data_IF_274704954819
#
_entry.id   IF_274704954819
#
_cell.length_a   1.000
_cell.length_b   1.000
_cell.length_c   1.000
_cell.angle_alpha   90.00
_cell.angle_beta   90.00
_cell.angle_gamma   90.00
#
_symmetry.space_group_name_H-M   'P 1'
#
loop_
_entity.id
_entity.type
_entity.pdbx_description
1 polymer ?
#
# COMPACT_ATOMS: atom_id res chain seq x y z
N UNK A 1 -70.74 4.95 49.05
CA UNK A 1 -70.32 5.73 49.93
C UNK A 1 -69.91 5.22 51.30
N UNK A 2 -68.87 5.52 51.73
CA UNK A 2 -67.65 6.29 51.57
C UNK A 2 -66.21 5.09 51.15
N UNK A 3 -65.26 6.27 50.15
CA UNK A 3 -64.03 7.36 50.51
C UNK A 3 -63.38 6.84 51.68
N UNK A 4 -62.11 6.90 51.24
CA UNK A 4 -60.82 6.53 52.15
C UNK A 4 -59.28 6.41 51.42
N UNK A 5 -58.80 7.17 50.83
CA UNK A 5 -57.38 7.68 50.69
C UNK A 5 -56.63 7.17 51.07
N UNK A 6 -55.25 6.68 50.54
CA UNK A 6 -53.99 6.59 51.38
C UNK A 6 -52.71 6.31 50.73
N UNK A 7 -52.42 7.18 50.74
CA UNK A 7 -51.06 7.43 49.57
C UNK A 7 -50.13 6.60 51.17
N UNK A 8 -48.87 5.95 50.12
CA UNK A 8 -47.69 6.04 50.61
C UNK A 8 -46.83 5.51 50.43
N UNK A 9 -45.16 5.77 49.78
CA UNK A 9 -44.12 5.72 50.33
C UNK A 9 -43.31 4.98 48.71
N UNK A 10 -42.96 6.29 47.86
CA UNK A 10 -41.80 6.41 47.56
C UNK A 10 -40.46 5.57 48.07
N UNK A 11 -40.16 4.64 47.00
CA UNK A 11 -39.07 3.68 47.09
C UNK A 11 -37.86 4.17 46.34
N UNK A 12 -36.91 5.26 46.88
CA UNK A 12 -35.96 5.71 46.26
C UNK A 12 -35.31 4.27 46.21
N UNK A 13 -34.97 4.00 44.89
CA UNK A 13 -34.13 2.97 44.24
C UNK A 13 -33.09 3.55 43.29
N UNK A 14 -31.77 3.64 44.29
CA UNK A 14 -30.45 3.66 43.99
C UNK A 14 -30.05 4.10 42.16
N UNK A 15 -30.11 5.82 42.14
CA UNK A 15 -29.48 6.30 40.57
C UNK A 15 -27.53 6.36 41.04
N UNK A 16 -27.47 4.91 40.84
CA UNK A 16 -26.18 5.29 41.43
C UNK A 16 -24.82 4.25 40.65
N UNK A 17 -25.77 3.64 39.64
CA UNK A 17 -24.71 2.03 39.04
C UNK A 17 -25.11 2.39 37.72
N UNK A 18 -24.93 3.39 36.76
CA UNK A 18 -24.56 3.62 35.64
C UNK A 18 -23.75 4.69 34.54
N UNK A 19 -22.97 5.36 36.11
CA UNK A 19 -21.99 6.15 35.62
C UNK A 19 -20.51 5.82 35.28
N UNK A 20 -20.34 4.60 36.07
CA UNK A 20 -18.56 3.84 35.86
C UNK A 20 -18.49 2.65 34.73
N UNK A 21 -19.35 2.25 33.64
CA UNK A 21 -19.43 1.36 32.78
C UNK A 21 -18.65 2.04 31.72
N UNK A 22 -18.49 3.66 31.20
CA UNK A 22 -18.77 4.08 30.33
C UNK A 22 -16.88 5.10 29.53
N UNK A 23 -16.39 4.48 30.76
CA UNK A 23 -14.54 5.28 30.24
C UNK A 23 -13.36 4.37 30.23
N UNK A 24 -13.84 3.05 29.63
CA UNK A 24 -12.77 2.59 28.61
C UNK A 24 -13.25 1.79 27.19
N UNK A 25 -13.40 2.66 26.42
CA UNK A 25 -13.01 2.18 25.01
C UNK A 25 -12.00 3.40 24.50
N UNK A 26 -10.73 2.75 24.38
CA UNK A 26 -9.83 3.70 24.04
C UNK A 26 -9.50 2.69 22.81
N UNK A 27 -10.68 3.48 21.24
CA UNK A 27 -10.90 2.63 20.09
C UNK A 27 -9.17 3.48 19.66
N UNK A 28 -7.92 2.43 20.01
CA UNK A 28 -6.92 3.20 18.96
C UNK A 28 -7.64 2.82 17.66
N UNK A 29 -8.00 4.43 17.11
CA UNK A 29 -7.95 4.54 15.69
C UNK A 29 -6.07 3.98 15.25
N UNK A 30 -6.08 3.13 14.59
CA UNK A 30 -5.44 3.12 13.72
C UNK A 30 -5.80 3.89 12.61
N UNK A 31 -5.30 4.63 11.94
CA UNK A 31 -5.06 5.35 10.70
C UNK A 31 -5.15 4.21 9.74
N UNK A 32 -6.36 3.69 9.04
CA UNK A 32 -6.30 2.73 7.66
C UNK A 32 -6.63 3.80 6.81
N UNK A 33 -5.26 4.53 6.63
CA UNK A 33 -5.11 5.61 5.58
C UNK A 33 -3.29 5.74 5.03
N UNK A 34 -3.05 5.82 4.06
CA UNK A 34 -2.11 5.40 3.38
C UNK A 34 -1.29 4.40 3.85
N UNK A 35 -1.19 3.30 2.92
CA UNK A 35 0.29 1.96 3.44
C UNK A 35 1.44 2.97 3.86
N UNK A 36 1.83 2.68 4.99
CA UNK A 36 2.84 3.60 5.26
C UNK A 36 4.32 2.37 5.13
N UNK A 37 5.45 2.86 4.80
CA UNK A 37 6.60 2.05 4.17
C UNK A 37 6.74 0.77 4.59
N UNK A 38 6.48 1.29 6.13
CA UNK A 38 6.92 -0.12 7.16
C UNK A 38 5.78 -1.08 7.13
N UNK A 39 4.15 -0.71 7.03
CA UNK A 39 3.28 -1.56 6.87
C UNK A 39 3.27 -1.88 5.32
N UNK A 40 3.69 -1.57 4.33
CA UNK A 40 4.23 -2.24 2.96
C UNK A 40 5.42 -3.29 3.15
N UNK A 41 6.27 -2.97 4.01
CA UNK A 41 7.57 -3.43 4.00
C UNK A 41 7.18 -5.22 5.02
N UNK A 42 6.27 -4.71 6.28
CA UNK A 42 5.53 -5.68 6.86
C UNK A 42 5.09 -7.06 6.19
N UNK A 43 4.05 -6.28 5.26
CA UNK A 43 3.23 -7.18 3.90
C UNK A 43 3.91 -8.08 2.96
N UNK A 44 5.25 -7.50 2.87
CA UNK A 44 5.88 -7.95 1.92
C UNK A 44 6.47 -9.46 1.84
N UNK A 45 6.63 -10.61 0.92
CA UNK A 45 7.08 -11.82 0.98
C UNK A 45 8.61 -11.08 0.47
N UNK A 46 8.80 -10.04 -0.52
CA UNK A 46 9.86 -9.43 -1.12
C UNK A 46 9.92 -8.41 -1.32
N UNK A 47 11.54 -7.78 -1.48
CA UNK A 47 11.51 -6.51 -1.45
C UNK A 47 12.66 -6.37 -2.55
N UNK A 48 12.43 -5.88 -4.15
CA UNK A 48 13.44 -6.21 -5.00
C UNK A 48 13.66 -4.76 -6.01
N UNK A 49 14.69 -4.33 -6.08
CA UNK A 49 14.95 -4.04 -7.33
C UNK A 49 14.85 -4.59 -9.03
N UNK A 50 14.13 -4.18 -9.70
CA UNK A 50 14.17 -4.80 -11.27
C UNK A 50 13.58 -3.57 -11.62
N UNK A 51 14.27 -4.36 -12.98
CA UNK A 51 13.34 -4.03 -14.09
C UNK A 51 12.60 -4.38 -15.53
N UNK A 52 11.31 -4.38 -15.22
CA UNK A 52 10.45 -5.18 -16.17
C UNK A 52 11.05 -5.24 -18.19
N UNK A 53 11.14 -6.37 -18.13
CA UNK A 53 11.21 -7.10 -19.35
C UNK A 53 10.46 -7.04 -20.64
N UNK A 54 9.51 -7.83 -20.39
CA UNK A 54 7.70 -7.80 -20.75
C UNK A 54 6.80 -7.62 -20.47
N UNK A 55 5.77 -7.41 -20.69
CA UNK A 55 4.22 -7.40 -20.23
C UNK A 55 3.69 -7.96 -20.96
N UNK A 56 2.63 -9.13 -20.75
CA UNK A 56 1.63 -9.82 -21.36
C UNK A 56 0.08 -9.23 -20.89
N UNK A 57 -0.85 -8.73 -21.56
CA UNK A 57 -2.05 -8.53 -21.08
C UNK A 57 -3.15 -10.06 -21.84
N UNK A 58 -3.52 -10.30 -20.68
CA UNK A 58 -4.91 -11.31 -21.15
C UNK A 58 -6.19 -11.46 -20.34
N UNK A 59 -7.15 -12.45 -21.02
CA UNK A 59 -8.22 -11.99 -20.17
C UNK A 59 -8.06 -13.47 -19.18
N UNK A 60 -8.59 -13.14 -17.89
CA UNK A 60 -9.03 -14.14 -16.93
C UNK A 60 -10.30 -13.83 -16.46
N UNK A 61 -11.56 -14.83 -17.18
CA UNK A 61 -12.79 -14.74 -17.08
C UNK A 61 -13.30 -13.22 -17.81
N UNK A 62 -13.59 -12.44 -16.84
CA UNK A 62 -14.09 -10.83 -17.28
C UNK A 62 -13.13 -9.92 -16.71
N UNK A 63 -12.25 -10.69 -16.48
CA UNK A 63 -11.48 -8.97 -16.18
C UNK A 63 -10.07 -9.42 -17.06
N UNK A 64 -9.45 -8.22 -17.33
CA UNK A 64 -8.37 -8.23 -18.13
C UNK A 64 -7.37 -8.09 -16.98
N UNK A 65 -5.93 -8.97 -17.07
CA UNK A 65 -5.18 -9.26 -16.16
C UNK A 65 -3.98 -8.93 -17.40
N UNK A 66 -2.69 -8.59 -16.77
CA UNK A 66 -1.72 -8.16 -16.92
C UNK A 66 -0.21 -9.27 -16.15
N UNK A 67 0.44 -10.25 -16.60
CA UNK A 67 1.38 -11.16 -16.31
C UNK A 67 2.97 -10.00 -16.57
N UNK A 68 3.85 -9.98 -15.77
CA UNK A 68 4.31 -8.88 -16.39
C UNK A 68 5.31 -9.93 -15.61
N UNK A 69 7.30 -10.21 -16.81
CA UNK A 69 8.34 -10.54 -16.21
C UNK A 69 9.57 -9.73 -15.76
N UNK A 70 9.84 -9.42 -14.24
CA UNK A 70 10.56 -8.86 -14.09
C UNK A 70 12.37 -9.17 -13.98
N UNK A 71 13.18 -8.59 -14.37
CA UNK A 71 14.73 -8.89 -14.12
C UNK A 71 15.01 -8.10 -13.06
N UNK A 72 15.57 -9.49 -12.00
CA UNK A 72 15.75 -8.65 -10.37
C UNK A 72 17.36 -8.25 -10.87
N UNK A 73 17.59 -7.46 -10.27
CA UNK A 73 18.99 -6.64 -10.18
C UNK A 73 19.66 -6.99 -8.64
N UNK A 74 18.41 -6.66 -7.52
CA UNK A 74 18.57 -6.83 -6.38
C UNK A 74 17.44 -6.85 -5.67
N UNK A 75 17.75 -7.89 -4.20
CA UNK A 75 16.79 -8.44 -3.37
C UNK A 75 17.50 -7.78 -1.89
N UNK A 76 16.84 -6.56 -1.96
CA UNK A 76 16.37 -6.47 -0.44
C UNK A 76 16.31 -6.83 0.68
N UNK A 77 15.19 -7.38 0.63
CA UNK A 77 14.62 -8.16 1.80
C UNK A 77 13.79 -9.37 1.47
N UNK A 78 13.88 -10.24 1.69
CA UNK A 78 12.98 -11.47 1.42
C UNK A 78 13.69 -12.58 0.78
N UNK A 79 13.39 -13.85 0.57
CA UNK A 79 13.71 -14.77 -0.40
C UNK A 79 13.25 -14.95 -1.43
N UNK A 80 13.91 -14.61 -2.73
CA UNK A 80 13.65 -14.93 -3.90
C UNK A 80 14.41 -15.59 -4.85
N UNK A 81 13.68 -16.82 -5.62
CA UNK A 81 15.49 -17.66 -6.49
C UNK A 81 14.99 -16.94 -7.74
N UNK A 82 15.94 -17.19 -8.03
CA UNK A 82 16.85 -16.92 -9.37
C UNK A 82 16.75 -15.41 -9.90
N UNK A 83 17.17 -14.64 -10.94
CA UNK A 83 17.17 -13.66 -11.10
C UNK A 83 16.18 -12.76 -12.37
N UNK A 84 15.13 -13.26 -12.43
CA UNK A 84 14.08 -13.00 -12.58
C UNK A 84 11.98 -13.25 -11.54
N UNK A 85 11.81 -12.57 -11.88
CA UNK A 85 10.27 -12.90 -11.15
C UNK A 85 8.87 -12.50 -12.27
N UNK A 86 7.86 -13.47 -11.93
CA UNK A 86 6.93 -13.06 -12.73
C UNK A 86 5.59 -12.08 -11.84
N UNK A 87 5.19 -11.52 -12.25
CA UNK A 87 4.16 -10.87 -11.55
C UNK A 87 2.73 -10.85 -12.15
N UNK A 88 1.40 -10.58 -11.25
CA UNK A 88 0.32 -10.17 -11.87
C UNK A 88 -0.48 -9.65 -11.61
N UNK A 89 -1.47 -8.45 -12.11
CA UNK A 89 -1.83 -7.66 -11.91
C UNK A 89 -3.29 -7.11 -12.82
N UNK A 90 -3.98 -6.70 -11.74
CA UNK A 90 -5.56 -6.37 -12.82
C UNK A 90 -5.08 -5.28 -14.10
N UNK A 91 -6.03 -5.08 -14.81
CA UNK A 91 -5.59 -3.80 -15.92
C UNK A 91 -5.11 -4.47 -16.85
N UNK A 92 -4.94 -3.99 -18.22
CA UNK A 92 -3.90 -3.87 -19.77
C UNK A 92 -4.59 -3.80 -20.36
N UNK A 93 -4.44 -4.25 -21.39
CA UNK A 93 -5.10 -4.00 -23.12
C UNK A 93 -4.65 -5.23 -24.23
N UNK A 94 -6.04 -5.80 -23.93
CA UNK A 94 -6.26 -6.73 -25.03
C UNK A 94 -7.18 -6.75 -26.76
N UNK A 95 -6.24 -6.61 -27.31
CA UNK A 95 -6.86 -5.81 -28.96
C UNK A 95 -7.00 -5.09 -28.60
N UNK A 96 -7.92 -3.97 -28.98
CA UNK A 96 -8.88 -2.95 -28.76
C UNK A 96 -9.01 -2.51 -27.38
N UNK A 97 -9.34 -3.64 -26.55
CA UNK A 97 -10.27 -3.36 -25.26
C UNK A 97 -9.18 -2.86 -24.49
N UNK A 98 -8.98 -2.15 -23.48
CA UNK A 98 -8.35 -1.72 -22.06
C UNK A 98 -9.11 -1.89 -20.91
N UNK A 99 -8.37 -2.05 -19.68
CA UNK A 99 -9.00 -1.86 -18.52
C UNK A 99 -7.93 -1.21 -17.97
N UNK A 100 -8.18 0.06 -17.61
CA UNK A 100 -7.74 0.92 -16.26
C UNK A 100 -8.15 0.52 -15.05
N UNK A 101 -7.49 0.44 -14.53
CA UNK A 101 -7.46 0.15 -12.67
C UNK A 101 -7.10 1.44 -12.41
N UNK A 102 -7.96 2.59 -11.47
CA UNK A 102 -6.88 3.78 -10.66
C UNK A 102 -6.21 3.45 -10.21
N UNK A 103 -5.71 2.77 -9.23
CA UNK A 103 -4.72 2.20 -8.03
C UNK A 103 -3.32 1.38 -9.03
N UNK A 104 -4.08 0.59 -10.13
CA UNK A 104 -3.24 -0.29 -10.38
C UNK A 104 -1.71 -0.15 -11.14
N UNK A 105 -0.98 -1.40 -11.10
CA UNK A 105 0.38 -1.47 -11.14
C UNK A 105 0.80 -0.71 -12.27
N UNK A 106 1.92 0.07 -12.16
CA UNK A 106 2.31 0.69 -13.31
C UNK A 106 3.89 -0.01 -13.34
N UNK A 107 4.40 -0.17 -14.23
CA UNK A 107 5.87 -0.88 -14.50
C UNK A 107 5.81 -0.75 -16.25
N UNK A 108 6.77 0.51 -16.63
CA UNK A 108 6.74 0.67 -18.03
C UNK A 108 8.27 -0.68 -17.92
N UNK A 109 8.10 -1.05 -19.20
CA UNK A 109 9.30 -1.90 -19.57
C UNK A 109 10.36 -1.30 -19.68
N UNK A 110 11.63 -1.53 -19.39
CA UNK A 110 13.06 -1.17 -19.18
C UNK A 110 13.33 0.29 -18.18
N UNK A 111 12.05 0.79 -17.18
CA UNK A 111 12.22 1.38 -16.25
C UNK A 111 12.45 0.62 -15.36
N UNK A 112 14.02 1.02 -14.50
CA UNK A 112 14.55 0.66 -12.89
C UNK A 112 13.00 1.27 -11.94
N UNK A 113 12.97 0.10 -11.13
CA UNK A 113 11.86 0.38 -10.06
C UNK A 113 12.32 -0.53 -8.86
N UNK A 114 11.83 -0.09 -7.45
CA UNK A 114 11.71 -0.84 -6.37
C UNK A 114 10.23 -1.01 -6.31
N UNK A 115 10.58 -2.89 -5.87
CA UNK A 115 9.07 -3.40 -5.70
C UNK A 115 8.56 -3.98 -4.77
N UNK A 116 7.67 -3.76 -3.77
CA UNK A 116 7.28 -4.68 -2.66
C UNK A 116 6.14 -5.83 -3.59
N UNK A 117 6.67 -6.90 -3.09
CA UNK A 117 6.06 -8.27 -3.66
C UNK A 117 5.29 -9.36 -2.75
N UNK A 118 4.28 -9.55 -2.86
CA UNK A 118 3.27 -10.50 -2.33
C UNK A 118 3.00 -12.00 -2.89
N UNK A 119 4.01 -13.03 -2.37
CA UNK A 119 3.74 -14.50 -3.33
C UNK A 119 2.23 -14.96 -3.00
N UNK A 120 1.81 -15.05 -4.14
CA UNK A 120 0.30 -15.66 -4.63
C UNK A 120 0.21 -17.05 -5.16
N UNK A 121 1.55 -17.89 -4.47
CA UNK A 121 1.41 -19.46 -5.41
C UNK A 121 2.85 -19.50 -6.33
N UNK A 122 2.44 -19.83 -7.28
CA UNK A 122 3.63 -19.80 -8.49
C UNK A 122 3.77 -18.17 -9.04
N UNK A 123 2.82 -17.83 -9.21
CA UNK A 123 2.96 -15.68 -9.32
C UNK A 123 3.04 -14.43 -8.01
N UNK A 124 3.61 -13.66 -8.24
CA UNK A 124 3.40 -12.84 -6.93
C UNK A 124 2.63 -11.54 -7.69
N UNK A 125 2.44 -11.09 -6.85
CA UNK A 125 1.90 -9.57 -7.12
C UNK A 125 2.16 -8.28 -6.31
N UNK A 126 1.83 -7.63 -6.74
CA UNK A 126 2.56 -6.12 -5.95
C UNK A 126 1.42 -5.93 -4.50
N UNK A 127 2.29 -5.71 -3.73
CA UNK A 127 1.81 -5.26 -2.47
C UNK A 127 1.54 -3.60 -2.52
N UNK A 128 0.06 -3.34 -2.17
CA UNK A 128 -0.93 -2.02 -2.06
C UNK A 128 -0.71 -1.69 -3.91
N UNK A 129 -0.84 -2.58 -5.06
CA UNK A 129 -1.11 -1.90 -6.08
C UNK A 129 0.35 -1.24 -7.14
N UNK A 130 0.09 -0.13 -7.00
CA UNK A 130 0.70 1.19 -7.46
C UNK A 130 1.27 1.78 -6.34
N UNK A 131 0.91 1.66 -4.93
CA UNK A 131 1.82 2.27 -3.98
C UNK A 131 2.87 1.63 -3.78
N UNK A 132 2.92 -0.10 -3.69
CA UNK A 132 3.97 -0.99 -3.71
C UNK A 132 5.54 -0.66 -4.96
N UNK A 133 4.93 0.21 -5.64
CA UNK A 133 5.84 0.52 -6.57
C UNK A 133 6.77 1.95 -6.40
N UNK A 134 7.99 1.84 -6.48
CA UNK A 134 8.97 3.45 -6.88
C UNK A 134 9.84 3.09 -7.72
N UNK A 135 9.83 4.45 -8.51
CA UNK A 135 10.79 4.20 -9.79
C UNK A 135 12.05 4.86 -9.28
N UNK A 136 13.05 3.99 -9.94
CA UNK A 136 14.37 4.61 -9.71
C UNK A 136 15.15 5.56 -10.66
N UNK A 137 15.37 6.59 -10.60
CA UNK A 137 15.67 7.55 -11.43
C UNK A 137 16.91 8.16 -11.62
N UNK A 138 17.96 8.38 -12.60
CA UNK A 138 19.38 8.88 -12.68
C UNK A 138 18.81 10.33 -12.05
N UNK A 139 19.18 10.87 -10.76
CA UNK A 139 19.27 12.37 -10.20
C UNK A 139 21.19 12.95 -10.41
N UNK A 140 21.21 14.10 -10.37
CA UNK A 140 22.71 14.45 -10.72
C UNK A 140 23.45 14.14 -9.43
N UNK A 141 23.18 13.63 -8.50
CA UNK A 141 23.97 13.47 -7.53
C UNK A 141 23.62 11.62 -6.99
N UNK A 142 23.01 11.18 -8.23
CA UNK A 142 22.62 9.58 -7.89
C UNK A 142 21.40 9.09 -8.37
N UNK A 143 21.33 7.97 -7.92
CA UNK A 143 19.97 7.56 -8.42
C UNK A 143 19.10 7.89 -7.46
N UNK A 144 17.63 8.23 -7.05
CA UNK A 144 16.84 8.79 -6.33
C UNK A 144 15.46 7.95 -6.20
N UNK A 145 14.83 7.84 -6.02
CA UNK A 145 13.27 6.85 -5.73
C UNK A 145 12.05 7.59 -5.77
N UNK A 146 11.37 7.75 -6.25
CA UNK A 146 10.00 8.09 -6.45
C UNK A 146 8.75 7.56 -6.26
N UNK A 147 7.39 7.42 -5.87
CA UNK A 147 6.64 6.50 -5.91
C UNK A 147 5.88 6.43 -6.80
N UNK A 148 5.52 5.50 -7.74
CA UNK A 148 4.82 5.42 -8.95
C UNK A 148 3.50 6.32 -9.14
N UNK A 149 3.03 6.51 -8.62
CA UNK A 149 1.59 7.77 -8.41
C UNK A 149 1.90 9.09 -8.73
N UNK A 150 3.05 9.49 -8.48
CA UNK A 150 3.73 10.58 -7.98
C UNK A 150 3.92 11.02 -9.21
N UNK A 151 4.30 9.83 -10.55
CA UNK A 151 5.08 10.15 -11.95
C UNK A 151 3.28 10.72 -12.54
N UNK A 152 2.18 10.15 -12.39
CA UNK A 152 0.91 9.96 -12.92
C UNK A 152 0.79 11.48 -12.47
N UNK A 153 0.81 11.92 -11.18
CA UNK A 153 -0.06 13.44 -10.74
C UNK A 153 1.05 14.72 -11.26
N UNK A 154 2.05 14.46 -12.36
CA UNK A 154 2.91 15.49 -12.53
C UNK A 154 2.26 16.07 -14.12
N UNK A 155 0.76 15.40 -14.28
CA UNK A 155 -0.30 16.02 -14.98
C UNK A 155 -1.68 16.45 -14.55
N UNK A 156 -1.73 16.55 -12.59
CA UNK A 156 -2.88 16.95 -12.21
C UNK A 156 -2.32 17.16 -10.53
N UNK A 157 -1.56 17.54 -9.84
CA UNK A 157 -2.49 18.19 -8.23
C UNK A 157 -2.23 17.41 -7.52
N UNK A 158 -0.79 17.09 -6.19
CA UNK A 158 -1.06 16.54 -5.17
C UNK A 158 -1.28 15.46 -4.31
N UNK A 159 -0.32 14.63 -4.45
CA UNK A 159 -0.69 13.55 -2.84
C UNK A 159 0.43 13.96 -1.59
N UNK A 160 -0.40 14.51 -0.55
CA UNK A 160 0.04 14.36 0.31
C UNK A 160 0.64 13.29 1.58
N UNK A 161 1.41 12.38 1.81
CA UNK A 161 1.88 12.04 3.06
C UNK A 161 3.04 11.36 3.59
N UNK A 162 3.31 10.98 4.21
CA UNK A 162 5.05 10.34 4.66
C UNK A 162 6.28 10.87 4.53
N UNK A 163 6.52 12.15 3.33
CA UNK A 163 7.81 12.25 3.22
C UNK A 163 7.35 13.70 2.38
N UNK A 164 8.61 14.80 3.57
CA UNK A 164 7.85 15.91 3.65
C UNK A 164 7.87 16.69 2.36
N UNK A 165 7.59 17.81 2.64
CA UNK A 165 7.44 18.53 0.93
C UNK A 165 8.96 18.88 0.48
N UNK A 166 10.05 18.97 0.89
CA UNK A 166 11.25 19.05 -0.24
C UNK A 166 11.66 17.59 -0.57
N UNK A 167 11.29 16.19 -0.10
CA UNK A 167 11.50 15.19 -0.76
C UNK A 167 10.80 14.86 -2.11
N UNK A 168 9.81 15.64 -2.13
CA UNK A 168 8.54 16.13 -3.28
C UNK A 168 9.12 16.10 -4.82
N UNK A 169 10.53 16.85 -4.23
CA UNK A 169 11.18 17.96 -5.29
C UNK A 169 12.15 17.17 -6.25
N UNK A 170 13.00 16.71 -5.46
CA UNK A 170 13.79 15.66 -5.79
C UNK A 170 14.18 14.55 -5.99
N UNK A 171 13.51 13.77 -5.31
CA UNK A 171 13.39 12.18 -4.85
C UNK A 171 13.87 11.99 -3.56
N UNK A 172 13.68 10.48 -3.15
CA UNK A 172 14.68 10.24 -1.92
C UNK A 172 15.86 9.39 -2.70
N UNK A 173 17.14 9.95 -2.54
CA UNK A 173 18.60 9.47 -2.94
C UNK A 173 18.15 7.85 -2.65
N UNK A 174 18.61 6.94 -3.13
CA UNK A 174 18.62 5.40 -3.36
C UNK A 174 18.97 4.85 -1.69
N UNK A 175 19.90 5.25 -1.64
CA UNK A 175 20.98 4.86 -0.55
C UNK A 175 20.46 4.98 0.70
N UNK A 176 19.64 6.41 1.14
CA UNK A 176 18.79 6.54 2.39
C UNK A 176 17.57 6.31 2.35
N UNK A 177 16.81 5.65 1.18
CA UNK A 177 15.61 5.04 1.12
C UNK A 177 16.04 3.82 1.27
N UNK A 178 16.97 2.79 0.85
CA UNK A 178 17.56 1.41 1.22
C UNK A 178 17.53 1.05 2.74
N UNK A 179 18.67 2.11 3.07
CA UNK A 179 18.64 2.89 5.05
C UNK A 179 17.49 2.78 6.02
N UNK A 180 16.20 3.24 4.92
CA UNK A 180 14.82 3.30 5.66
C UNK A 180 14.33 1.82 6.08
N UNK A 181 14.89 1.14 4.30
CA UNK A 181 13.80 -0.29 4.30
C UNK A 181 14.45 -1.13 5.40
N UNK A 182 15.26 -0.89 5.59
CA UNK A 182 16.71 -2.11 6.49
C UNK A 182 16.22 -1.72 8.20
N UNK A 183 16.04 -0.47 8.93
CA UNK A 183 14.93 -0.63 9.91
C UNK A 183 14.11 -1.47 10.40
N UNK A 184 13.34 -1.81 9.17
CA UNK A 184 12.20 -2.63 9.25
C UNK A 184 12.37 -4.09 9.24
N UNK A 185 13.52 -4.56 8.85
CA UNK A 185 13.30 -5.91 8.61
C UNK A 185 14.60 -6.41 10.07
N UNK A 186 13.66 -5.94 10.97
CA UNK A 186 15.20 -6.74 12.36
C UNK A 186 13.94 -7.65 13.24
#
# INVERSE_FOLDING_TARGET
MPLGKGFKRLKRVSFSLILVGLLVTLVCSVPVGAASLEGMAAQADAIVITTPLSKVSYWDGKIIRTRATLQVEQVISGALRGDRVTIVYDGGVVGKIGLKVSHGVRLPVGQKNLVFLKNMGQDFTVVNQSEGVFYILQGKEGEVVLPSEEMDNTRGVTVKSALGPSAMEKGIPLKEFLSILRTFNH
#
